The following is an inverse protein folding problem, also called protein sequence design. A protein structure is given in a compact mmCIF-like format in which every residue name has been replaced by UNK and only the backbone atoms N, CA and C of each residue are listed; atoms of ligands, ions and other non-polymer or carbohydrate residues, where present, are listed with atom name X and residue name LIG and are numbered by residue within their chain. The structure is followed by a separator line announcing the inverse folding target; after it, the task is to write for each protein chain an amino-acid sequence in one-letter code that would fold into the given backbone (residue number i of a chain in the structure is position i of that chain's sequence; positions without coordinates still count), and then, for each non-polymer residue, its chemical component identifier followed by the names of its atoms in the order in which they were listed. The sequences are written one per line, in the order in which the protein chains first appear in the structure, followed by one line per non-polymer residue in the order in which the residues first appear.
data_IF_828223795315
#
_entry.id   IF_828223795315
#
_cell.length_a   1.000
_cell.length_b   1.000
_cell.length_c   1.000
_cell.angle_alpha   90.00
_cell.angle_beta   90.00
_cell.angle_gamma   90.00
#
_symmetry.space_group_name_H-M   'P 1'
#
loop_
_entity.id
_entity.type
_entity.pdbx_description
1 polymer ?
#
# COMPACT_ATOMS: atom_id res chain seq x y z
N UNK A 1 -8.62 -17.33 -45.94
CA UNK A 1 -7.00 -17.22 -45.14
C UNK A 1 -6.87 -18.40 -45.19
N UNK A 2 -5.24 -18.88 -45.33
CA UNK A 2 -4.70 -19.80 -44.78
C UNK A 2 -4.50 -20.27 -43.16
N UNK A 3 -4.94 -21.00 -42.57
CA UNK A 3 -4.68 -21.49 -40.84
C UNK A 3 -3.16 -22.58 -40.74
N UNK A 4 -3.42 -22.18 -39.61
CA UNK A 4 -2.50 -23.08 -39.09
C UNK A 4 -2.51 -24.31 -37.56
N UNK A 5 -3.13 -25.20 -37.60
CA UNK A 5 -3.32 -25.83 -36.05
C UNK A 5 -2.06 -25.75 -35.20
N UNK A 6 -0.51 -25.44 -35.32
CA UNK A 6 0.23 -25.03 -34.61
C UNK A 6 1.61 -24.20 -35.46
N UNK A 7 2.49 -23.37 -34.52
CA UNK A 7 3.18 -22.62 -35.39
C UNK A 7 4.09 -22.32 -34.36
N UNK A 8 5.57 -22.75 -34.68
CA UNK A 8 6.61 -23.67 -33.88
C UNK A 8 7.64 -21.81 -34.54
N UNK A 9 7.79 -21.21 -33.67
CA UNK A 9 8.86 -20.02 -33.93
C UNK A 9 10.41 -20.39 -33.03
N UNK A 10 11.43 -20.60 -33.75
CA UNK A 10 12.80 -20.69 -32.84
C UNK A 10 13.83 -19.95 -32.96
N UNK A 11 13.40 -18.10 -33.57
CA UNK A 11 13.75 -17.23 -33.84
C UNK A 11 12.87 -16.06 -33.17
N UNK A 12 13.46 -15.05 -33.45
CA UNK A 12 12.66 -13.83 -33.37
C UNK A 12 11.58 -13.69 -33.65
N UNK A 13 9.98 -13.26 -33.65
CA UNK A 13 9.23 -13.00 -34.01
C UNK A 13 8.38 -11.44 -34.11
N UNK A 14 8.49 -10.65 -35.32
CA UNK A 14 7.76 -8.94 -35.08
C UNK A 14 6.29 -9.03 -35.43
N UNK A 15 5.11 -8.77 -35.44
CA UNK A 15 3.68 -8.70 -35.50
C UNK A 15 3.99 -7.23 -35.63
N UNK A 16 3.37 -6.56 -36.67
CA UNK A 16 2.89 -5.44 -37.15
C UNK A 16 1.86 -4.35 -36.46
N UNK A 17 0.98 -5.85 -36.38
CA UNK A 17 -0.54 -5.31 -36.43
C UNK A 17 -1.06 -6.05 -34.73
N UNK A 18 -2.56 -6.21 -34.76
CA UNK A 18 -2.62 -6.64 -33.51
C UNK A 18 -1.83 -8.06 -33.31
N UNK A 19 -2.35 -8.51 -31.91
CA UNK A 19 -2.48 -9.83 -31.78
C UNK A 19 -3.23 -10.32 -30.52
N UNK A 20 -4.03 -11.26 -31.00
CA UNK A 20 -5.12 -11.58 -30.42
C UNK A 20 -4.93 -13.04 -29.98
N UNK A 21 -4.69 -13.04 -28.04
CA UNK A 21 -4.48 -14.30 -27.91
C UNK A 21 -5.68 -15.01 -26.97
N UNK A 22 -6.59 -15.78 -27.59
CA UNK A 22 -7.99 -16.40 -26.48
C UNK A 22 -7.46 -17.00 -25.54
N UNK A 23 -6.31 -17.94 -25.86
CA UNK A 23 -5.69 -18.94 -25.08
C UNK A 23 -4.79 -18.05 -23.70
N UNK A 24 -4.11 -19.15 -22.94
CA UNK A 24 -2.88 -18.41 -21.76
C UNK A 24 -2.09 -18.14 -22.47
N UNK A 25 -0.88 -17.18 -22.43
CA UNK A 25 0.05 -16.43 -22.59
C UNK A 25 1.14 -16.61 -21.51
N UNK A 26 2.23 -16.97 -21.87
CA UNK A 26 4.03 -16.85 -21.15
C UNK A 26 4.63 -16.25 -21.32
N UNK A 27 5.00 -15.32 -20.92
CA UNK A 27 6.48 -14.79 -21.29
C UNK A 27 7.55 -14.75 -19.92
N UNK A 28 8.50 -15.56 -21.21
CA UNK A 28 9.79 -16.19 -20.06
C UNK A 28 10.74 -15.12 -19.38
N UNK A 29 10.79 -14.04 -19.67
CA UNK A 29 11.70 -12.69 -19.47
C UNK A 29 10.80 -11.35 -19.64
N UNK A 30 10.95 -10.13 -20.13
CA UNK A 30 10.51 -9.18 -20.01
C UNK A 30 8.97 -9.03 -21.02
N UNK A 31 8.42 -8.28 -20.95
CA UNK A 31 6.88 -7.80 -20.78
C UNK A 31 7.08 -5.52 -20.76
N UNK A 32 6.56 -5.40 -21.87
CA UNK A 32 7.11 -3.81 -22.30
C UNK A 32 5.67 -3.27 -22.55
N UNK A 33 4.61 -2.90 -21.89
CA UNK A 33 3.11 -2.89 -22.54
C UNK A 33 3.19 -1.19 -22.13
N UNK A 34 4.15 -0.09 -23.85
CA UNK A 34 3.83 1.32 -23.71
C UNK A 34 2.10 2.33 -23.96
N UNK A 35 1.53 0.99 -24.05
CA UNK A 35 0.20 1.46 -23.84
C UNK A 35 -0.93 1.24 -22.46
N UNK A 36 -2.40 1.42 -22.64
CA UNK A 36 -3.01 0.70 -21.42
C UNK A 36 -2.97 -0.84 -21.29
N UNK A 37 -2.68 -1.21 -19.81
CA UNK A 37 -2.79 -2.53 -19.55
C UNK A 37 -4.26 -2.69 -18.65
N UNK A 38 -4.80 -3.66 -19.06
CA UNK A 38 -6.21 -3.91 -17.99
C UNK A 38 -6.12 -5.46 -17.68
N UNK A 39 -6.30 -5.47 -16.32
CA UNK A 39 -6.17 -7.17 -15.63
C UNK A 39 -7.15 -7.06 -15.03
N UNK A 40 -8.16 -8.16 -15.51
CA UNK A 40 -9.88 -8.58 -15.07
C UNK A 40 -9.52 -9.45 -14.26
N UNK A 41 -8.41 -10.12 -13.66
CA UNK A 41 -8.60 -10.69 -12.83
C UNK A 41 -7.41 -11.05 -11.50
N UNK A 42 -6.77 -11.59 -10.66
CA UNK A 42 -5.68 -11.33 -9.83
C UNK A 42 -4.19 -11.01 -10.57
N UNK A 43 -3.62 -10.05 -10.29
CA UNK A 43 -2.21 -9.40 -10.32
C UNK A 43 -1.52 -10.04 -8.90
N UNK A 44 -0.25 -10.63 -8.97
CA UNK A 44 0.88 -10.84 -7.94
C UNK A 44 1.72 -10.45 -8.68
N UNK A 45 2.50 -9.61 -7.94
CA UNK A 45 3.92 -9.06 -8.20
C UNK A 45 4.93 -9.61 -6.77
N UNK A 46 6.01 -10.71 -7.30
CA UNK A 46 6.79 -11.21 -6.23
C UNK A 46 8.12 -10.45 -5.88
N UNK A 47 8.39 -9.89 -6.79
CA UNK A 47 9.38 -8.71 -6.47
C UNK A 47 8.56 -7.02 -6.12
N UNK A 48 8.88 -5.96 -6.82
CA UNK A 48 8.63 -4.72 -6.75
C UNK A 48 7.59 -4.12 -7.77
N UNK A 49 7.08 -3.10 -7.54
CA UNK A 49 6.15 -2.18 -8.45
C UNK A 49 6.28 -0.81 -7.75
N UNK A 50 6.58 -0.02 -9.05
CA UNK A 50 6.50 1.20 -9.06
C UNK A 50 5.19 1.80 -9.50
N UNK A 51 4.30 2.59 -8.65
CA UNK A 51 3.32 3.54 -9.18
C UNK A 51 3.49 4.90 -9.33
N UNK A 52 3.37 5.80 -10.13
CA UNK A 52 3.62 7.41 -10.44
C UNK A 52 3.01 7.90 -10.46
N UNK A 53 1.96 7.91 -10.48
CA UNK A 53 0.63 8.52 -10.80
C UNK A 53 -0.40 8.24 -9.32
N UNK A 54 -1.10 7.82 -9.18
CA UNK A 54 -1.98 7.31 -8.46
C UNK A 54 -2.50 5.58 -8.48
N UNK A 55 -2.71 5.12 -7.11
CA UNK A 55 -2.87 3.98 -6.46
C UNK A 55 -4.28 4.09 -5.71
N UNK A 56 -5.19 4.06 -6.94
CA UNK A 56 -6.66 3.33 -6.15
C UNK A 56 -6.85 2.14 -5.68
N UNK A 57 -7.21 1.74 -4.35
CA UNK A 57 -7.71 0.82 -3.77
C UNK A 57 -9.24 0.89 -3.14
N UNK A 58 -9.76 -0.36 -3.79
CA UNK A 58 -11.48 -0.44 -3.51
C UNK A 58 -11.38 -1.25 -1.85
N UNK A 59 -10.24 -2.24 -1.45
CA UNK A 59 -10.59 -2.85 -0.36
C UNK A 59 -9.47 -2.47 0.54
N UNK A 60 -8.80 -3.22 1.35
CA UNK A 60 -7.91 -2.82 2.39
C UNK A 60 -6.15 -3.00 1.77
N UNK A 61 -5.67 -2.07 2.29
CA UNK A 61 -4.35 -2.35 2.13
C UNK A 61 -3.32 -2.61 3.52
N UNK A 62 -2.76 -3.87 3.34
CA UNK A 62 -1.91 -4.66 4.15
C UNK A 62 -0.30 -4.39 3.77
N UNK A 63 0.54 -3.95 4.69
CA UNK A 63 1.56 -3.79 4.57
C UNK A 63 2.30 -3.73 5.49
N UNK A 64 3.20 -5.22 5.31
CA UNK A 64 3.87 -5.73 6.06
C UNK A 64 5.57 -5.36 6.65
N UNK A 65 5.64 -4.21 6.45
CA UNK A 65 6.22 -2.92 6.66
C UNK A 65 5.92 -1.78 7.45
N UNK A 66 6.41 -0.46 6.47
CA UNK A 66 6.20 0.84 6.78
C UNK A 66 5.24 1.14 5.61
N UNK A 67 4.42 2.15 6.18
CA UNK A 67 3.64 3.08 4.73
C UNK A 67 4.43 4.13 4.88
N UNK A 68 4.76 5.07 4.01
CA UNK A 68 5.61 6.34 4.55
C UNK A 68 4.82 7.31 3.31
N UNK A 69 4.04 8.37 3.62
CA UNK A 69 3.21 9.31 3.03
C UNK A 69 3.98 10.58 2.68
N UNK A 70 4.33 11.15 1.95
CA UNK A 70 4.91 12.70 1.65
C UNK A 70 4.34 13.84 1.98
N UNK A 71 2.86 13.75 1.83
CA UNK A 71 2.56 14.87 2.35
C UNK A 71 1.20 14.49 3.18
N UNK A 72 0.69 13.44 3.13
CA UNK A 72 -0.60 13.34 3.71
C UNK A 72 -1.36 11.86 3.90
N UNK A 73 -1.91 11.42 4.92
CA UNK A 73 -2.81 10.07 5.35
C UNK A 73 -3.93 10.76 5.70
N UNK A 74 -5.12 10.61 5.50
CA UNK A 74 -6.29 10.90 6.04
C UNK A 74 -7.50 9.82 5.70
N UNK A 75 -8.43 10.32 6.62
CA UNK A 75 -9.06 9.21 6.39
C UNK A 75 -10.70 10.33 5.89
N UNK A 76 -11.46 9.57 4.73
CA UNK A 76 -12.40 10.54 4.15
C UNK A 76 -13.90 10.06 4.79
N UNK A 77 -14.08 9.26 5.83
CA UNK A 77 -15.65 9.13 6.42
C UNK A 77 -15.56 9.99 7.58
N UNK A 78 -16.42 10.49 8.11
CA UNK A 78 -16.43 11.40 9.94
C UNK A 78 -16.94 9.66 10.68
N UNK A 79 -15.89 9.96 11.83
CA UNK A 79 -15.96 8.89 12.95
C UNK A 79 -17.54 8.93 13.66
N UNK A 80 -18.19 8.12 14.06
CA UNK A 80 -19.53 8.49 15.23
C UNK A 80 -18.81 8.68 16.18
N UNK A 81 -19.64 9.33 17.14
CA UNK A 81 -19.25 9.76 18.59
C UNK A 81 -20.25 8.57 19.19
N UNK A 82 -19.93 7.95 20.36
CA UNK A 82 -20.51 7.07 20.91
C UNK A 82 -21.79 7.89 21.55
N UNK A 83 -23.03 7.54 22.10
CA UNK A 83 -23.87 8.22 23.11
C UNK A 83 -23.47 8.02 24.23
N UNK A 84 -22.45 8.60 25.16
CA UNK A 84 -21.99 8.77 26.01
C UNK A 84 -21.47 10.16 26.50
N UNK A 85 -21.44 10.27 27.63
CA UNK A 85 -20.96 12.09 28.45
C UNK A 85 -19.39 12.12 28.34
N UNK A 86 -18.94 13.25 27.56
CA UNK A 86 -17.59 12.91 27.33
C UNK A 86 -16.63 12.86 28.23
N UNK A 87 -16.16 12.03 28.86
CA UNK A 87 -14.91 12.00 29.70
C UNK A 87 -13.40 12.80 28.40
N UNK A 88 -12.92 13.91 29.41
CA UNK A 88 -11.68 14.52 29.23
C UNK A 88 -10.40 13.07 29.10
N UNK A 89 -9.98 12.94 27.93
CA UNK A 89 -8.88 11.82 28.07
C UNK A 89 -7.40 12.78 27.43
N UNK A 90 -6.71 12.37 28.51
CA UNK A 90 -6.20 13.44 28.02
C UNK A 90 -4.40 12.68 27.44
N UNK A 91 -4.09 13.31 26.39
CA UNK A 91 -2.51 12.41 25.69
C UNK A 91 -1.16 12.23 26.80
N UNK A 92 -1.16 11.14 26.59
CA UNK A 92 0.23 10.75 27.80
C UNK A 92 1.37 11.25 26.94
N UNK A 93 2.66 11.84 27.76
CA UNK A 93 3.75 11.82 27.01
C UNK A 93 4.61 11.23 27.76
N UNK A 94 5.71 10.12 26.85
CA UNK A 94 7.10 9.72 27.77
C UNK A 94 8.13 10.13 26.94
N UNK A 95 9.23 10.24 28.06
CA UNK A 95 10.45 10.78 28.13
C UNK A 95 11.21 10.71 28.64
N UNK A 96 12.31 9.78 28.53
CA UNK A 96 12.50 9.17 27.46
C UNK A 96 11.81 8.00 26.93
N UNK A 97 11.74 7.48 25.70
CA UNK A 97 10.46 6.55 25.22
C UNK A 97 11.45 5.48 25.40
N UNK A 98 10.39 4.45 24.29
CA UNK A 98 11.26 2.95 24.33
C UNK A 98 11.35 2.73 23.38
N UNK A 99 12.75 1.99 23.17
CA UNK A 99 13.28 1.91 21.62
C UNK A 99 12.59 0.85 20.87
N UNK A 100 12.39 1.62 19.34
CA UNK A 100 11.85 0.69 18.57
C UNK A 100 10.07 0.09 18.90
N UNK A 101 9.62 1.32 19.59
CA UNK A 101 7.88 1.19 19.77
C UNK A 101 7.04 1.39 18.47
N UNK A 102 6.32 0.37 18.25
CA UNK A 102 5.56 0.42 17.17
C UNK A 102 4.49 1.62 17.69
N UNK A 103 4.41 2.12 16.24
CA UNK A 103 2.98 2.96 16.35
C UNK A 103 2.99 4.05 15.06
N UNK A 104 2.25 4.81 14.90
CA UNK A 104 2.31 5.76 13.81
C UNK A 104 3.67 6.87 14.25
N UNK A 105 4.71 6.76 13.38
CA UNK A 105 6.15 7.88 13.64
C UNK A 105 5.43 9.24 12.99
N UNK A 106 5.72 10.16 13.66
CA UNK A 106 5.01 11.68 13.55
C UNK A 106 6.63 12.41 13.64
N UNK A 107 6.87 13.42 12.29
CA UNK A 107 7.98 14.47 12.40
C UNK A 107 7.50 15.83 13.19
N UNK A 108 7.99 15.89 14.23
CA UNK A 108 7.88 17.57 14.98
C UNK A 108 8.55 18.71 14.23
N UNK A 109 7.70 19.74 14.08
CA UNK A 109 8.10 20.88 12.93
C UNK A 109 10.16 20.99 13.78
N UNK A 110 10.52 20.38 15.33
CA UNK A 110 11.94 20.63 15.10
C UNK A 110 12.79 19.59 14.48
N UNK A 111 12.05 18.90 13.40
CA UNK A 111 12.94 17.53 12.82
C UNK A 111 12.80 15.94 13.90
N UNK A 112 12.33 15.82 14.94
CA UNK A 112 11.94 15.04 16.35
C UNK A 112 11.18 14.07 15.89
N UNK A 113 11.43 12.73 15.92
CA UNK A 113 10.32 11.72 15.54
C UNK A 113 9.82 11.64 16.70
N UNK A 114 8.44 11.25 17.08
CA UNK A 114 7.74 10.99 17.39
C UNK A 114 6.84 9.68 17.31
N UNK A 115 6.17 8.66 18.14
CA UNK A 115 5.70 7.48 17.97
C UNK A 115 3.67 7.70 18.66
N UNK A 116 3.24 7.48 17.89
CA UNK A 116 1.17 7.78 18.44
C UNK A 116 1.42 6.28 18.57
N UNK A 117 0.77 5.83 19.19
CA UNK A 117 0.58 4.68 20.16
C UNK A 117 -0.83 4.40 21.04
N UNK A 118 -1.64 3.54 21.40
CA UNK A 118 -2.42 2.94 22.12
C UNK A 118 -1.64 2.60 23.26
N UNK A 119 -1.61 2.98 25.03
CA UNK A 119 -1.09 2.54 25.84
C UNK A 119 -2.43 2.32 26.89
N UNK A 120 -2.16 0.65 27.42
CA UNK A 120 -3.57 -0.11 28.13
C UNK A 120 -2.66 -0.22 29.54
N UNK A 121 -1.93 0.08 29.89
CA UNK A 121 -0.61 -0.10 31.34
C UNK A 121 -2.04 0.27 32.50
N UNK A 122 -2.48 1.35 32.32
CA UNK A 122 -3.58 1.76 33.16
C UNK A 122 -4.68 0.87 33.40
N UNK A 123 -4.87 0.38 32.24
CA UNK A 123 -6.53 -1.32 32.49
C UNK A 123 -7.71 -0.23 31.38
N UNK A 124 -7.58 1.25 31.36
CA UNK A 124 -8.21 1.43 30.19
C UNK A 124 -7.33 2.22 28.84
N UNK A 125 -7.57 2.15 28.12
CA UNK A 125 -6.59 2.45 26.94
C UNK A 125 -6.33 3.87 26.41
N UNK A 126 -5.43 4.51 26.65
CA UNK A 126 -5.00 6.41 26.84
C UNK A 126 -4.27 6.40 25.25
N UNK A 127 -4.81 7.08 24.10
CA UNK A 127 -3.59 7.33 23.40
C UNK A 127 -2.05 8.50 24.19
N UNK A 128 -0.81 7.57 23.37
CA UNK A 128 -0.02 7.96 24.13
C UNK A 128 1.20 8.34 22.94
N UNK A 129 2.15 9.67 23.38
CA UNK A 129 2.95 9.78 22.65
C UNK A 129 4.36 9.84 23.49
N UNK A 130 5.58 9.41 22.46
CA UNK A 130 6.65 9.15 23.38
C UNK A 130 7.65 9.55 21.86
N UNK A 131 8.76 10.26 22.57
CA UNK A 131 9.76 10.75 21.37
C UNK A 131 10.69 9.73 21.12
N UNK A 132 11.24 9.80 20.30
CA UNK A 132 12.05 8.28 19.25
C UNK A 132 13.47 9.28 19.35
#
# INVERSE_FOLDING_TARGET
MPTFDSILVTGNQTINQDLQVNGNETIGLDLQVNGDQTVAGSLQINDSSSITNNLGVGGVIEAGDSVKATTQLMAMNQPTHPVALPLVQQLLYYNPGVLNQPGLVLTGTNGNKYVLFIDESGGTPNLAIQRV
#
